data_IF_112326788946
#
_entry.id   IF_112326788946
#
_cell.length_a   1.000
_cell.length_b   1.000
_cell.length_c   1.000
_cell.angle_alpha   90.00
_cell.angle_beta   90.00
_cell.angle_gamma   90.00
#
_symmetry.space_group_name_H-M   'P 1'
#
loop_
_entity.id
_entity.type
_entity.pdbx_description
1 polymer ?
#
# COMPACT_ATOMS: atom_id res chain seq x y z
N UNK A 1 -0.50 -11.48 -23.12
CA UNK A 1 0.68 -10.46 -22.67
C UNK A 1 0.70 -10.76 -21.34
N UNK A 2 1.94 -10.60 -20.23
CA UNK A 2 1.71 -10.54 -18.80
C UNK A 2 1.58 -9.35 -18.34
N UNK A 3 1.34 -8.90 -17.44
CA UNK A 3 0.71 -7.23 -16.84
C UNK A 3 2.16 -7.06 -16.26
N UNK A 4 2.85 -5.99 -16.28
CA UNK A 4 4.11 -5.90 -15.00
C UNK A 4 3.97 -5.96 -13.87
N UNK A 5 4.81 -6.30 -13.22
CA UNK A 5 4.67 -6.71 -11.99
C UNK A 5 5.19 -5.75 -11.08
N UNK A 6 5.67 -4.98 -11.34
CA UNK A 6 6.67 -3.73 -10.64
C UNK A 6 5.72 -2.99 -9.97
N UNK A 7 4.00 -2.51 -10.31
CA UNK A 7 3.11 -1.66 -9.36
C UNK A 7 3.18 -3.08 -8.03
N UNK A 8 2.82 -4.07 -8.53
CA UNK A 8 2.51 -4.98 -7.10
C UNK A 8 3.99 -5.04 -5.81
N UNK A 9 4.84 -5.35 -6.59
CA UNK A 9 6.56 -4.97 -5.54
C UNK A 9 6.75 -3.46 -5.18
N UNK A 10 6.16 -2.70 -5.43
CA UNK A 10 5.53 -1.01 -5.30
C UNK A 10 4.71 -1.01 -3.91
N UNK A 11 3.40 -1.43 -4.30
CA UNK A 11 2.66 -2.09 -2.98
C UNK A 11 3.23 -2.58 -2.27
N UNK A 12 3.89 -3.91 -1.99
CA UNK A 12 4.27 -4.24 -1.21
C UNK A 12 5.48 -3.91 -0.33
N UNK A 13 6.67 -3.12 -1.22
CA UNK A 13 7.57 -2.52 -0.21
C UNK A 13 6.58 -1.35 0.88
N UNK A 14 6.07 -0.66 0.16
CA UNK A 14 5.06 0.24 0.83
C UNK A 14 4.07 -0.45 2.10
N UNK A 15 3.57 -1.24 1.90
CA UNK A 15 2.72 -2.02 2.60
C UNK A 15 3.61 -2.53 3.77
N UNK A 16 4.83 -3.09 3.38
CA UNK A 16 5.68 -3.55 4.80
C UNK A 16 6.38 -2.16 5.13
N UNK A 17 6.65 -1.34 4.63
CA UNK A 17 7.49 0.22 4.92
C UNK A 17 6.67 0.46 6.13
N UNK A 18 5.55 0.90 6.01
CA UNK A 18 4.29 1.31 6.73
C UNK A 18 4.17 0.73 7.71
N UNK A 19 4.29 -0.81 7.76
CA UNK A 19 3.78 -1.95 8.98
C UNK A 19 4.92 -1.59 10.19
N UNK A 20 6.30 -1.43 9.39
CA UNK A 20 7.66 -1.32 10.77
C UNK A 20 7.79 0.04 11.24
N UNK A 21 7.28 0.60 10.58
CA UNK A 21 7.24 2.38 11.09
C UNK A 21 6.70 2.53 12.80
N UNK A 22 5.85 1.97 12.82
CA UNK A 22 5.42 2.14 14.64
C UNK A 22 6.31 1.15 15.54
N UNK A 23 7.01 0.21 14.69
CA UNK A 23 7.87 -0.41 15.52
C UNK A 23 9.24 0.16 15.91
N UNK A 24 9.78 1.63 15.15
CA UNK A 24 10.93 1.71 15.00
C UNK A 24 10.93 3.10 15.62
N UNK A 25 9.74 3.71 15.08
CA UNK A 25 9.37 5.08 16.09
C UNK A 25 9.10 5.17 17.55
N UNK A 26 10.67 5.68 18.17
CA UNK A 26 10.40 5.66 19.67
C UNK A 26 9.95 6.80 20.03
N UNK A 27 10.32 7.94 19.14
CA UNK A 27 9.80 9.28 19.76
C UNK A 27 9.32 10.24 18.55
N UNK A 28 8.33 11.06 18.33
CA UNK A 28 8.07 11.68 17.70
C UNK A 28 7.09 11.65 16.62
N UNK A 29 6.09 12.84 16.05
CA UNK A 29 5.17 13.11 15.04
C UNK A 29 5.70 12.12 13.46
N UNK A 30 7.31 12.61 13.30
CA UNK A 30 7.86 12.65 11.65
C UNK A 30 7.51 10.96 11.10
N UNK A 31 7.93 10.02 12.16
CA UNK A 31 8.00 8.68 11.30
C UNK A 31 6.56 8.12 11.19
N UNK A 32 5.64 8.64 12.25
CA UNK A 32 4.15 8.27 12.40
C UNK A 32 3.24 8.62 10.79
N UNK A 33 4.16 10.00 10.56
CA UNK A 33 3.16 10.92 9.66
C UNK A 33 3.79 10.01 8.03
N UNK A 34 4.80 9.61 7.67
CA UNK A 34 5.63 8.79 6.86
C UNK A 34 4.92 7.96 6.59
N UNK A 35 4.52 6.79 7.66
CA UNK A 35 4.25 5.65 8.02
C UNK A 35 2.51 5.74 7.34
N UNK A 36 1.77 6.44 7.68
CA UNK A 36 0.54 7.15 7.01
C UNK A 36 0.66 6.93 5.57
N UNK A 37 1.54 8.02 5.23
CA UNK A 37 1.46 8.47 3.59
C UNK A 37 1.85 7.08 3.14
N UNK A 38 2.85 6.38 3.44
CA UNK A 38 3.18 5.30 2.28
C UNK A 38 1.94 4.26 2.40
N UNK A 39 1.38 4.09 3.85
CA UNK A 39 0.64 3.24 3.88
C UNK A 39 -0.75 3.42 3.41
N UNK A 40 -1.66 4.52 3.74
CA UNK A 40 -2.66 4.97 3.52
C UNK A 40 -2.63 5.69 1.65
N UNK A 41 -1.74 6.27 1.41
CA UNK A 41 -1.63 7.12 0.50
C UNK A 41 -0.64 6.37 -0.64
N UNK A 42 0.58 5.77 -0.34
CA UNK A 42 1.22 5.36 -1.19
C UNK A 42 0.89 3.71 -1.75
N UNK A 43 0.38 3.19 -0.91
CA UNK A 43 -0.08 1.53 -1.35
C UNK A 43 -1.25 1.80 -2.41
N UNK A 44 -2.51 2.48 -1.97
CA UNK A 44 -3.46 2.46 -2.69
C UNK A 44 -3.00 3.03 -4.46
N UNK A 45 -2.13 4.03 -4.38
CA UNK A 45 -1.40 4.45 -5.82
C UNK A 45 -0.82 3.45 -6.81
N UNK A 46 -0.13 2.56 -6.14
CA UNK A 46 0.09 1.66 -6.89
C UNK A 46 -0.29 0.65 -6.88
N UNK A 47 -2.18 0.05 -6.35
CA UNK A 47 -3.14 -0.64 -6.20
C UNK A 47 -3.71 -0.48 -7.37
N UNK A 48 -3.80 1.52 -7.71
CA UNK A 48 -4.77 2.05 -9.18
C UNK A 48 -3.85 1.72 -9.75
N UNK A 49 -2.52 1.76 -10.01
CA UNK A 49 -1.80 1.91 -11.58
C UNK A 49 -1.93 0.33 -11.84
N UNK A 50 -1.21 -0.60 -10.85
CA UNK A 50 -1.63 -2.01 -10.99
C UNK A 50 -3.52 -2.16 -11.84
N UNK A 51 -4.32 -1.63 -11.24
CA UNK A 51 -5.68 -1.84 -12.33
C UNK A 51 -5.57 -1.41 -13.49
N UNK A 52 -5.20 0.42 -13.37
CA UNK A 52 -5.41 0.82 -14.43
C UNK A 52 -4.40 -0.04 -15.97
N UNK A 53 -3.20 -0.62 -15.18
CA UNK A 53 -2.38 -1.22 -16.35
C UNK A 53 -3.53 -2.49 -16.87
N UNK A 54 -4.19 -3.32 -15.65
CA UNK A 54 -4.47 -4.47 -15.87
C UNK A 54 -5.86 -4.37 -17.21
N UNK A 55 -6.77 -3.52 -16.76
CA UNK A 55 -7.64 -3.05 -17.42
C UNK A 55 -7.35 -2.67 -18.57
N UNK A 56 -6.11 -1.88 -18.45
CA UNK A 56 -5.49 -1.51 -20.30
C UNK A 56 -5.32 -2.57 -20.93
N UNK A 57 -4.96 -3.51 -20.24
CA UNK A 57 -4.44 -5.18 -21.03
C UNK A 57 -5.82 -5.59 -21.31
N UNK A 58 -6.63 -6.24 -20.90
CA UNK A 58 -8.12 -6.94 -20.71
C UNK A 58 -8.68 -6.44 -22.28
N UNK A 59 -8.44 -5.42 -22.71
CA UNK A 59 -9.02 -4.77 -23.80
C UNK A 59 -7.70 -6.18 -25.13
N UNK A 60 -6.76 -6.61 -24.81
CA UNK A 60 -6.56 -7.52 -25.98
C UNK A 60 -7.21 -8.89 -25.93
N UNK A 61 -7.44 -9.43 -27.24
CA UNK A 61 -7.31 -10.62 -27.19
C UNK A 61 -6.49 -11.93 -26.38
N UNK A 62 -5.54 -11.82 -26.26
CA UNK A 62 -4.54 -12.31 -26.01
C UNK A 62 -4.21 -12.69 -24.18
N UNK A 63 -5.03 -12.08 -23.79
CA UNK A 63 -5.33 -11.41 -22.07
C UNK A 63 -5.67 -12.66 -21.59
N UNK A 64 -4.85 -12.82 -20.30
CA UNK A 64 -5.62 -14.31 -19.19
C UNK A 64 -5.27 -13.54 -17.74
N UNK A 65 -6.81 -13.47 -17.24
CA UNK A 65 -6.61 -12.57 -16.03
C UNK A 65 -6.19 -14.11 -14.84
N UNK A 66 -5.28 -13.45 -14.26
CA UNK A 66 -5.31 -14.14 -13.16
C UNK A 66 -5.32 -13.73 -11.76
N UNK A 67 -6.63 -14.67 -11.22
CA UNK A 67 -7.21 -14.44 -9.80
C UNK A 67 -6.59 -14.14 -8.52
N UNK A 68 -4.91 -15.00 -8.73
CA UNK A 68 -4.05 -14.75 -8.00
C UNK A 68 -3.35 -13.38 -8.02
N UNK A 69 -3.58 -12.75 -8.76
CA UNK A 69 -2.67 -11.62 -8.79
C UNK A 69 -3.70 -10.75 -8.02
N UNK A 70 -4.90 -10.63 -8.51
CA UNK A 70 -6.07 -10.02 -7.54
C UNK A 70 -5.99 -10.30 -6.83
N UNK A 71 -6.36 -11.60 -5.89
CA UNK A 71 -5.70 -11.23 -4.90
C UNK A 71 -4.96 -11.19 -3.84
N UNK A 72 -3.63 -10.99 -4.29
CA UNK A 72 -2.23 -10.79 -3.73
C UNK A 72 -2.69 -9.03 -3.35
N UNK A 73 -3.18 -8.36 -4.77
CA UNK A 73 -3.06 -7.24 -4.57
C UNK A 73 -4.02 -6.62 -3.47
N UNK A 74 -5.65 -6.81 -3.34
CA UNK A 74 -6.54 -6.85 -2.28
C UNK A 74 -5.40 -7.04 -1.10
N UNK A 75 -4.99 -7.93 -0.71
CA UNK A 75 -4.23 -8.02 0.50
C UNK A 75 -3.53 -7.14 0.94
N UNK A 76 -2.34 -6.54 -0.28
CA UNK A 76 -1.48 -5.26 0.13
C UNK A 76 -2.15 -3.93 0.19
N UNK A 77 -3.16 -3.89 -0.50
CA UNK A 77 -4.23 -3.11 0.13
C UNK A 77 -4.60 -3.02 1.11
N UNK A 78 -5.42 -3.87 2.09
CA UNK A 78 -5.76 -4.06 3.57
C UNK A 78 -4.67 -3.87 4.31
N UNK A 79 -3.57 -4.77 4.18
CA UNK A 79 -2.07 -4.43 5.10
C UNK A 79 -2.13 -2.94 4.49
N UNK A 80 -1.38 -2.21 3.77
CA UNK A 80 -1.11 -0.76 3.58
C UNK A 80 -2.11 0.20 4.14
N UNK A 81 -3.26 -0.53 4.38
CA UNK A 81 -4.54 0.90 4.87
C UNK A 81 -4.69 0.15 6.32
N UNK A 82 -4.24 -0.72 6.83
CA UNK A 82 -4.36 -1.33 8.27
C UNK A 82 -2.97 -0.59 8.98
N UNK A 83 -2.08 -0.86 8.05
CA UNK A 83 -0.37 -0.07 8.52
C UNK A 83 -0.86 1.43 8.69
N UNK A 84 -1.32 2.39 7.28
CA UNK A 84 -1.61 4.02 7.44
C UNK A 84 -2.89 4.64 8.53
N UNK A 85 -3.77 3.52 9.10
CA UNK A 85 -4.83 3.17 10.15
C UNK A 85 -3.84 3.31 11.53
N UNK A 86 -3.11 2.32 11.95
CA UNK A 86 -2.18 2.21 13.14
C UNK A 86 -1.63 3.55 13.13
N UNK A 87 -0.53 4.07 12.29
CA UNK A 87 0.46 5.31 12.41
C UNK A 87 -0.65 6.51 12.64
N UNK A 88 -1.77 6.74 11.90
CA UNK A 88 -2.75 7.66 11.91
C UNK A 88 -3.09 7.92 13.23
N UNK A 89 -3.66 6.92 14.12
CA UNK A 89 -3.80 6.89 15.19
C UNK A 89 -2.82 6.93 16.22
N UNK A 90 -1.42 6.32 16.22
CA UNK A 90 -0.01 6.59 17.04
C UNK A 90 0.02 8.28 16.54
N UNK A 91 -0.51 8.80 15.44
CA UNK A 91 -0.21 10.28 15.15
C UNK A 91 -1.04 11.03 15.98
N UNK A 92 -2.10 10.93 15.96
CA UNK A 92 -2.97 11.56 16.99
C UNK A 92 -3.02 11.17 18.29
N UNK A 93 -2.74 10.01 19.04
CA UNK A 93 -2.35 9.97 20.29
C UNK A 93 -0.94 10.65 20.50
N UNK A 94 -0.07 11.69 19.67
CA UNK A 94 1.57 11.43 20.13
C UNK A 94 0.75 13.61 20.23
N UNK A 95 -0.15 13.88 19.44
CA UNK A 95 -0.58 15.24 19.18
C UNK A 95 -1.35 15.47 20.34
N UNK A 96 -2.43 14.63 20.92
CA UNK A 96 -3.13 14.63 21.87
C UNK A 96 -2.53 14.88 23.32
N UNK A 97 -1.01 14.33 23.56
CA UNK A 97 0.06 14.96 24.47
C UNK A 97 0.56 16.11 25.07
N UNK A 98 0.19 17.31 23.36
CA UNK A 98 0.63 18.60 23.88
C UNK A 98 -0.14 19.38 23.70
#
# INVERSE_FOLDING_TARGET
MRVPQWPMFGAAVLAVAAMLIPFVSRQGIMLPSVGYALGAVGTPCFAVIHRVMLEGRSKSPWFVPSPVQSRVLALLLAVGLTAGLLNAWFLATELAKR
#
